data_IF_827645353626
#
_entry.id   IF_827645353626
#
_cell.length_a   1.000
_cell.length_b   1.000
_cell.length_c   1.000
_cell.angle_alpha   90.00
_cell.angle_beta   90.00
_cell.angle_gamma   90.00
#
_symmetry.space_group_name_H-M   'P 1'
#
loop_
_entity.id
_entity.type
_entity.pdbx_description
1 polymer ?
#
# COMPACT_ATOMS: atom_id res chain seq x y z
N UNK A 1 -27.43 -11.83 -21.97
CA UNK A 1 -26.20 -12.54 -20.77
C UNK A 1 -26.36 -11.62 -19.69
N UNK A 2 -26.46 -12.02 -18.47
CA UNK A 2 -26.48 -11.70 -17.37
C UNK A 2 -24.83 -11.21 -16.73
N UNK A 3 -24.75 -9.83 -16.90
CA UNK A 3 -23.28 -9.20 -16.95
C UNK A 3 -22.90 -9.68 -15.40
N UNK A 4 -23.52 -9.91 -14.49
CA UNK A 4 -23.03 -10.99 -13.25
C UNK A 4 -22.55 -12.05 -13.08
N UNK A 5 -22.86 -12.68 -14.55
CA UNK A 5 -22.68 -14.04 -14.59
C UNK A 5 -20.83 -14.20 -15.20
N UNK A 6 -20.91 -12.71 -16.43
CA UNK A 6 -19.89 -13.06 -16.99
C UNK A 6 -18.60 -12.37 -16.35
N UNK A 7 -18.62 -11.65 -15.13
CA UNK A 7 -18.12 -10.77 -14.53
C UNK A 7 -17.57 -11.58 -13.57
N UNK A 8 -18.48 -12.73 -12.35
CA UNK A 8 -17.99 -13.54 -12.20
C UNK A 8 -16.85 -14.76 -12.46
N UNK A 9 -16.78 -15.19 -13.86
CA UNK A 9 -16.45 -15.74 -14.69
C UNK A 9 -15.41 -15.23 -14.86
N UNK A 10 -15.28 -14.05 -15.46
CA UNK A 10 -13.97 -13.62 -15.40
C UNK A 10 -13.11 -13.16 -14.57
N UNK A 11 -13.32 -13.02 -13.25
CA UNK A 11 -12.59 -13.30 -11.82
C UNK A 11 -12.36 -14.79 -11.47
N UNK A 12 -13.04 -15.72 -11.37
CA UNK A 12 -12.40 -17.06 -12.18
C UNK A 12 -11.94 -17.36 -12.50
N UNK A 13 -11.25 -17.62 -13.87
CA UNK A 13 -10.40 -17.29 -14.58
C UNK A 13 -9.44 -16.53 -14.27
N UNK A 14 -9.32 -15.55 -13.95
CA UNK A 14 -8.38 -14.52 -13.39
C UNK A 14 -7.73 -15.32 -12.16
N UNK A 15 -8.38 -15.71 -11.58
CA UNK A 15 -7.78 -16.76 -10.04
C UNK A 15 -7.35 -17.84 -10.14
N UNK A 16 -8.06 -18.79 -11.08
CA UNK A 16 -7.76 -19.79 -11.63
C UNK A 16 -6.07 -19.43 -12.47
N UNK A 17 -5.54 -18.68 -13.34
CA UNK A 17 -4.31 -18.08 -13.60
C UNK A 17 -3.72 -17.73 -12.52
N UNK A 18 -3.74 -17.24 -11.18
CA UNK A 18 -3.00 -17.21 -10.05
C UNK A 18 -2.04 -18.66 -10.25
N UNK A 19 -2.32 -19.69 -10.46
CA UNK A 19 -1.28 -20.99 -9.88
C UNK A 19 -0.51 -20.98 -10.91
N UNK A 20 -0.38 -20.49 -11.67
CA UNK A 20 0.41 -20.04 -12.94
C UNK A 20 1.39 -19.20 -12.65
N UNK A 21 1.14 -17.49 -12.32
CA UNK A 21 1.76 -16.57 -12.18
C UNK A 21 2.94 -16.50 -11.41
N UNK A 22 3.43 -17.08 -10.22
CA UNK A 22 4.93 -17.78 -10.13
C UNK A 22 5.88 -17.80 -11.05
N UNK A 23 5.84 -19.07 -11.63
CA UNK A 23 6.05 -19.51 -12.59
C UNK A 23 6.30 -18.80 -13.84
N UNK A 24 5.38 -17.77 -14.49
CA UNK A 24 5.25 -17.16 -15.41
C UNK A 24 6.78 -16.01 -15.24
N UNK A 25 6.21 -15.46 -13.67
CA UNK A 25 7.03 -14.45 -13.41
C UNK A 25 8.42 -14.35 -13.38
N UNK A 26 8.71 -16.06 -12.91
CA UNK A 26 9.74 -16.23 -12.52
C UNK A 26 10.92 -16.46 -13.95
N UNK A 27 10.00 -16.67 -15.33
CA UNK A 27 10.23 -16.88 -16.54
C UNK A 27 10.84 -16.15 -17.47
N UNK A 28 9.51 -15.05 -16.88
CA UNK A 28 9.51 -13.97 -18.09
C UNK A 28 10.13 -12.60 -17.58
N UNK A 29 9.98 -12.48 -15.90
CA UNK A 29 10.61 -11.36 -15.44
C UNK A 29 9.50 -10.33 -15.48
N UNK A 30 7.94 -10.53 -15.79
CA UNK A 30 6.89 -9.44 -16.22
C UNK A 30 6.20 -9.97 -14.54
N UNK A 31 5.85 -8.93 -13.76
CA UNK A 31 4.92 -8.75 -12.64
C UNK A 31 3.97 -9.14 -12.58
N UNK A 32 3.05 -10.27 -11.92
CA UNK A 32 1.77 -10.42 -11.76
C UNK A 32 0.79 -8.98 -12.28
N UNK A 33 0.54 -8.22 -10.93
CA UNK A 33 0.21 -6.81 -11.52
C UNK A 33 0.44 -6.23 -13.09
N UNK A 34 1.25 -6.50 -13.56
CA UNK A 34 0.96 -5.91 -15.32
C UNK A 34 0.21 -7.02 -15.51
N UNK A 35 0.22 -8.27 -15.83
CA UNK A 35 -0.76 -9.12 -16.13
C UNK A 35 -2.29 -9.01 -16.28
N UNK A 36 -2.77 -8.51 -14.99
CA UNK A 36 -4.13 -8.67 -14.35
C UNK A 36 -4.33 -6.75 -15.03
N UNK A 37 -3.62 -6.04 -14.71
CA UNK A 37 -4.34 -4.99 -15.38
C UNK A 37 -4.26 -4.72 -17.37
N UNK A 38 -3.61 -5.67 -17.65
CA UNK A 38 -3.82 -5.76 -19.31
C UNK A 38 -5.12 -7.04 -19.81
N UNK A 39 -5.16 -7.94 -18.54
CA UNK A 39 -6.51 -8.60 -19.28
C UNK A 39 -7.38 -7.89 -18.11
N UNK A 40 -7.60 -7.14 -17.53
CA UNK A 40 -8.59 -6.13 -17.62
C UNK A 40 -8.94 -5.12 -18.36
N UNK A 41 -7.78 -4.52 -19.36
CA UNK A 41 -7.99 -3.69 -20.29
C UNK A 41 -8.52 -4.62 -21.07
N UNK A 42 -8.19 -5.81 -22.04
CA UNK A 42 -8.67 -6.36 -22.57
C UNK A 42 -9.94 -7.12 -22.27
N UNK A 43 -10.27 -7.35 -21.38
CA UNK A 43 -11.94 -7.75 -20.97
C UNK A 43 -13.07 -6.63 -21.32
N UNK A 44 -12.23 -5.53 -20.36
CA UNK A 44 -13.62 -4.43 -20.67
C UNK A 44 -13.40 -3.63 -22.45
N UNK A 45 -12.35 -4.14 -23.13
CA UNK A 45 -12.25 -3.72 -24.76
C UNK A 45 -13.24 -4.72 -25.52
N UNK A 46 -13.50 -6.25 -25.58
CA UNK A 46 -13.73 -7.22 -25.86
C UNK A 46 -15.39 -7.57 -25.41
N UNK A 47 -15.90 -7.04 -24.19
CA UNK A 47 -16.72 -7.58 -23.49
C UNK A 47 -18.19 -5.95 -23.30
N UNK A 48 -18.41 -5.35 -24.20
CA UNK A 48 -19.65 -4.48 -23.48
C UNK A 48 -20.28 -4.44 -22.63
N UNK A 49 -20.71 -5.96 -22.43
CA UNK A 49 -21.38 -6.00 -21.05
C UNK A 49 -21.33 -5.75 -19.95
N UNK A 50 -19.80 -5.49 -19.85
CA UNK A 50 -19.57 -5.40 -18.12
C UNK A 50 -20.00 -3.96 -17.60
N UNK A 51 -20.29 -3.89 -16.64
CA UNK A 51 -20.65 -2.61 -15.60
C UNK A 51 -19.01 -1.61 -15.77
N UNK A 52 -19.14 -0.16 -16.62
CA UNK A 52 -17.92 0.27 -16.54
C UNK A 52 -17.66 0.93 -15.30
N UNK A 53 -16.47 0.45 -15.04
CA UNK A 53 -15.91 0.72 -13.44
C UNK A 53 -15.66 2.10 -13.19
N UNK A 54 -16.35 2.83 -12.74
CA UNK A 54 -15.84 4.25 -12.66
C UNK A 54 -16.25 4.26 -11.09
N UNK A 55 -14.91 4.73 -10.32
CA UNK A 55 -14.88 5.13 -9.06
C UNK A 55 -15.63 6.46 -8.43
N UNK A 56 -15.67 7.24 -9.39
CA UNK A 56 -16.01 8.47 -8.79
C UNK A 56 -17.85 7.92 -9.03
N UNK A 57 -18.43 6.78 -9.41
CA UNK A 57 -19.86 6.54 -9.39
C UNK A 57 -20.02 5.66 -8.46
N UNK A 58 -19.20 4.72 -8.02
CA UNK A 58 -19.19 3.30 -7.31
C UNK A 58 -18.37 3.86 -6.23
N UNK A 59 -17.78 5.17 -5.57
CA UNK A 59 -17.19 5.66 -4.52
C UNK A 59 -17.25 4.90 -3.35
N UNK A 60 -18.17 4.45 -2.72
CA UNK A 60 -18.21 3.27 -1.98
C UNK A 60 -17.83 2.36 -1.52
N UNK A 61 -18.06 1.65 -3.23
CA UNK A 61 -17.48 -0.02 -3.30
C UNK A 61 -16.00 0.26 -3.46
N UNK A 62 -15.35 1.47 -4.04
CA UNK A 62 -14.41 1.54 -4.24
C UNK A 62 -13.26 1.92 -3.09
N UNK A 63 -14.03 2.50 -2.03
CA UNK A 63 -13.83 2.66 -0.67
C UNK A 63 -13.41 1.64 -0.17
N UNK A 64 -14.65 0.89 0.25
CA UNK A 64 -14.40 -0.72 1.16
C UNK A 64 -13.51 -1.82 0.37
N UNK A 65 -13.95 -1.46 -0.88
CA UNK A 65 -12.72 -2.97 -1.79
C UNK A 65 -11.30 -2.60 -1.51
N UNK A 66 -10.88 -1.49 -1.48
CA UNK A 66 -9.87 -1.17 -1.63
C UNK A 66 -8.78 -0.82 -0.10
N UNK A 67 -9.76 -0.58 0.96
CA UNK A 67 -9.75 -0.45 2.15
C UNK A 67 -9.51 -1.82 2.95
N UNK A 68 -10.49 -3.11 2.06
CA UNK A 68 -9.98 -4.56 2.82
C UNK A 68 -8.85 -5.35 1.89
N UNK A 69 -8.05 -5.09 1.00
CA UNK A 69 -7.17 -5.14 0.25
C UNK A 69 -6.14 -4.65 1.00
N UNK A 70 -6.07 -3.41 1.26
CA UNK A 70 -5.09 -2.79 2.54
C UNK A 70 -4.73 -3.31 3.60
N UNK A 71 -5.72 -3.31 4.17
CA UNK A 71 -6.11 -4.22 5.44
C UNK A 71 -5.65 -5.04 6.01
N UNK A 72 -5.45 -6.49 4.48
CA UNK A 72 -5.11 -7.68 4.44
C UNK A 72 -3.61 -7.52 4.03
N UNK A 73 -3.00 -6.70 3.42
CA UNK A 73 -1.96 -7.13 2.94
C UNK A 73 -1.00 -6.40 3.79
N UNK A 74 -1.51 -5.02 5.19
CA UNK A 74 -0.62 -4.69 5.97
C UNK A 74 -0.66 -6.04 7.44
N UNK A 75 -1.82 -6.60 6.99
CA UNK A 75 -1.53 -7.83 8.20
C UNK A 75 -0.54 -8.59 7.41
N UNK A 76 0.00 -9.42 6.28
CA UNK A 76 0.63 -10.18 5.80
C UNK A 76 1.99 -9.82 5.45
N UNK A 77 1.83 -8.33 5.22
CA UNK A 77 3.59 -7.66 4.67
C UNK A 77 4.04 -7.38 6.19
N UNK A 78 3.51 -6.95 7.70
CA UNK A 78 4.20 -7.15 9.04
C UNK A 78 4.67 -8.71 9.27
N UNK A 79 3.90 -9.78 8.92
CA UNK A 79 3.83 -10.95 9.53
C UNK A 79 5.13 -12.25 8.60
N UNK A 80 5.91 -10.73 7.50
CA UNK A 80 6.90 -11.45 6.66
C UNK A 80 7.92 -10.72 7.25
N UNK A 81 7.96 -9.46 8.60
CA UNK A 81 8.88 -9.19 8.83
C UNK A 81 9.64 -10.00 10.35
N UNK A 82 10.47 -10.81 9.80
CA UNK A 82 11.41 -11.31 11.06
C UNK A 82 12.24 -10.31 11.72
N UNK A 83 12.47 -9.56 11.53
CA UNK A 83 13.76 -8.04 12.26
C UNK A 83 13.12 -7.97 13.24
N UNK A 84 13.10 -8.08 14.40
CA UNK A 84 12.77 -7.78 15.84
C UNK A 84 12.63 -5.87 15.87
N UNK A 85 11.69 -5.52 15.97
CA UNK A 85 11.63 -4.02 16.39
C UNK A 85 12.30 -3.43 17.62
N UNK A 86 13.06 -2.48 17.11
CA UNK A 86 14.45 -1.69 17.71
C UNK A 86 14.44 -0.17 16.88
N UNK A 87 14.70 1.02 17.47
CA UNK A 87 14.84 2.25 16.38
C UNK A 87 15.98 2.10 16.21
N UNK A 88 17.17 1.16 16.37
CA UNK A 88 18.45 1.45 15.68
C UNK A 88 18.44 0.10 14.48
N UNK A 89 17.75 -1.10 14.55
CA UNK A 89 17.31 -2.08 13.29
C UNK A 89 16.67 -1.14 12.48
N UNK A 90 15.61 -0.49 12.75
CA UNK A 90 14.45 0.39 11.92
C UNK A 90 14.82 1.82 11.49
N UNK A 91 16.08 1.77 11.98
CA UNK A 91 16.41 3.12 11.72
C UNK A 91 16.30 3.88 9.87
N UNK A 92 16.53 2.56 8.92
CA UNK A 92 16.13 3.23 7.40
C UNK A 92 14.97 3.46 7.02
N UNK A 93 14.07 2.75 7.81
CA UNK A 93 11.98 2.63 7.08
C UNK A 93 11.99 3.48 8.28
N UNK A 94 12.21 4.51 9.28
CA UNK A 94 11.88 5.50 9.94
C UNK A 94 12.56 6.16 8.93
N UNK A 95 13.69 6.84 8.63
CA UNK A 95 13.81 7.69 7.59
C UNK A 95 13.61 7.96 6.60
N UNK A 96 13.06 7.38 5.54
CA UNK A 96 12.28 6.76 4.42
C UNK A 96 10.76 7.38 5.03
N UNK A 97 9.80 6.89 6.22
CA UNK A 97 8.94 7.44 6.90
C UNK A 97 9.22 8.84 7.11
N UNK A 98 9.66 9.15 8.08
CA UNK A 98 9.97 10.79 8.27
C UNK A 98 10.27 11.85 7.03
N UNK A 99 11.55 11.10 6.54
CA UNK A 99 11.96 12.61 5.66
C UNK A 99 12.07 12.06 4.01
N UNK A 100 11.35 10.98 3.59
CA UNK A 100 11.20 10.89 2.60
C UNK A 100 10.00 11.11 1.75
N UNK A 101 8.85 10.38 2.50
CA UNK A 101 7.47 10.64 2.41
C UNK A 101 7.12 12.12 2.99
N UNK A 102 7.67 13.29 3.72
CA UNK A 102 7.36 14.64 3.85
C UNK A 102 7.88 15.20 2.50
N UNK A 103 8.91 15.24 2.36
CA UNK A 103 9.45 15.29 1.22
C UNK A 103 8.93 15.15 -0.53
N UNK A 104 8.89 13.63 -0.44
CA UNK A 104 7.30 13.71 -1.53
C UNK A 104 6.31 14.28 -1.64
N UNK A 105 5.64 14.36 -0.12
CA UNK A 105 4.53 15.13 -0.05
C UNK A 105 4.68 16.66 -0.40
N UNK A 106 5.71 17.43 0.02
CA UNK A 106 5.99 18.71 0.04
C UNK A 106 6.56 19.08 -2.16
N UNK A 107 7.41 18.44 -2.07
CA UNK A 107 7.28 18.60 -3.41
C UNK A 107 6.14 18.34 -4.51
N UNK A 108 5.50 17.17 -4.47
CA UNK A 108 3.82 16.72 -5.36
C UNK A 108 2.92 18.05 -4.87
N UNK A 109 2.60 18.52 -3.65
CA UNK A 109 1.82 19.42 -3.50
C UNK A 109 3.13 20.89 -4.13
N UNK A 110 3.87 21.54 -4.04
CA UNK A 110 4.76 22.80 -4.60
C UNK A 110 4.56 22.36 -6.35
N UNK A 111 4.13 20.79 -7.01
CA UNK A 111 4.61 21.16 -8.75
C UNK A 111 3.13 21.11 -8.06
N UNK A 112 2.12 20.79 -7.87
CA UNK A 112 0.54 20.36 -8.23
C UNK A 112 0.23 22.26 -7.90
N UNK A 113 0.62 22.88 -7.00
CA UNK A 113 0.21 24.28 -6.72
C UNK A 113 0.89 25.12 -8.01
N UNK A 114 2.37 25.11 -8.06
CA UNK A 114 2.65 26.00 -8.81
C UNK A 114 2.74 26.14 -10.51
N UNK A 115 2.68 24.29 -10.65
CA UNK A 115 2.73 24.00 -11.92
C UNK A 115 1.54 23.71 -12.61
N UNK A 116 0.40 23.05 -11.58
CA UNK A 116 -0.73 22.94 -12.22
C UNK A 116 -1.91 24.23 -12.24
N UNK A 117 -1.67 24.64 -11.02
CA UNK A 117 -2.40 25.46 -10.59
C UNK A 117 -3.51 25.15 -9.94
N UNK A 118 -3.28 24.18 -9.36
CA UNK A 118 -4.41 23.50 -8.68
C UNK A 118 -4.60 24.26 -6.91
N UNK A 119 -5.95 24.55 -6.22
CA UNK A 119 -6.17 25.09 -5.05
C UNK A 119 -5.16 24.34 -3.73
N UNK A 120 -4.77 24.90 -2.75
CA UNK A 120 -3.35 24.36 -1.51
C UNK A 120 -4.27 22.85 -1.21
N UNK A 121 -5.93 22.58 -0.97
CA UNK A 121 -6.00 21.94 -0.35
C UNK A 121 -6.03 20.41 -1.48
N UNK A 122 -6.50 20.67 -2.83
CA UNK A 122 -6.27 20.22 -3.86
C UNK A 122 -4.94 19.17 -4.06
N UNK A 123 -3.75 19.97 -4.17
CA UNK A 123 -2.23 20.05 -4.33
C UNK A 123 -1.67 19.29 -2.96
N UNK A 124 -2.11 19.23 -2.01
CA UNK A 124 -2.19 18.71 -0.72
C UNK A 124 -2.38 17.41 -0.97
N UNK A 125 -3.83 17.12 -1.48
CA UNK A 125 -4.64 15.89 -1.48
C UNK A 125 -3.39 15.03 -2.32
N UNK A 126 -3.19 15.52 -3.44
CA UNK A 126 -1.90 15.26 -4.35
C UNK A 126 -0.93 14.11 -3.98
N UNK A 127 -0.53 15.25 -3.07
CA UNK A 127 0.95 14.92 -2.71
C UNK A 127 0.66 13.90 -1.21
N UNK A 128 -0.81 13.66 -0.64
CA UNK A 128 -0.81 12.76 0.75
C UNK A 128 -0.80 11.55 0.23
N UNK A 129 -1.95 11.26 -0.91
CA UNK A 129 -2.13 10.18 -1.61
C UNK A 129 -0.93 9.23 -2.45
N UNK A 130 -0.53 10.14 -2.78
CA UNK A 130 0.95 9.89 -3.60
C UNK A 130 2.08 9.26 -3.01
N UNK A 131 1.87 9.53 -1.42
CA UNK A 131 3.36 9.70 -0.75
C UNK A 131 3.12 8.42 -0.52
N UNK A 132 2.71 7.16 0.15
CA UNK A 132 2.40 6.32 0.54
C UNK A 132 2.93 5.15 -0.41
N UNK A 133 3.68 3.92 -0.16
CA UNK A 133 4.26 3.19 -1.12
C UNK A 133 3.50 1.47 -1.32
N UNK A 134 2.91 0.83 -1.94
CA UNK A 134 2.08 0.14 -1.68
C UNK A 134 2.89 -1.24 -1.66
N UNK A 135 2.57 -1.65 -0.58
CA UNK A 135 2.99 -3.22 -0.19
C UNK A 135 2.57 -4.27 -1.16
N UNK A 136 1.18 -3.93 -1.60
CA UNK A 136 0.51 -4.84 -2.16
C UNK A 136 1.75 -5.49 -3.75
N UNK A 137 1.50 -4.16 -4.43
CA UNK A 137 2.16 -4.55 -5.65
C UNK A 137 3.52 -4.18 -5.61
N UNK A 138 4.58 -3.91 -4.50
CA UNK A 138 5.81 -4.73 -3.89
C UNK A 138 6.23 -5.81 -3.38
N UNK A 139 5.40 -7.23 -4.04
CA UNK A 139 5.51 -8.25 -4.20
C UNK A 139 6.67 -8.32 -3.97
N UNK A 140 7.19 -8.35 -5.67
CA UNK A 140 8.43 -8.51 -5.91
C UNK A 140 10.04 -7.98 -5.37
N UNK A 141 9.71 -6.79 -4.43
CA UNK A 141 11.17 -6.14 -4.00
C UNK A 141 10.72 -6.65 -2.42
N UNK A 142 9.61 -7.00 -2.16
CA UNK A 142 9.47 -7.20 -0.47
C UNK A 142 10.28 -8.47 -0.02
N UNK A 143 10.77 -8.89 1.18
CA UNK A 143 11.13 -9.96 1.89
C UNK A 143 10.35 -10.97 1.85
N UNK A 144 10.85 -12.44 1.42
CA UNK A 144 10.25 -13.79 1.23
C UNK A 144 9.66 -14.36 2.57
N UNK A 145 8.97 -14.95 2.41
CA UNK A 145 7.80 -16.04 3.58
C UNK A 145 8.65 -15.73 5.00
N UNK A 146 7.86 -15.39 5.59
CA UNK A 146 8.94 -15.72 7.03
C UNK A 146 9.18 -16.80 6.86
N UNK A 147 11.09 -16.68 8.23
CA UNK A 147 11.88 -17.46 8.25
C UNK A 147 12.23 -18.17 6.63
N UNK A 148 12.47 -18.06 5.60
CA UNK A 148 12.50 -18.25 4.11
C UNK A 148 13.23 -16.98 3.74
N UNK A 149 14.51 -17.12 3.47
CA UNK A 149 15.09 -16.48 2.50
C UNK A 149 16.59 -15.67 3.20
N UNK A 150 17.20 -15.00 2.75
CA UNK A 150 18.20 -14.17 3.15
C UNK A 150 17.73 -12.81 3.56
N UNK A 151 18.05 -12.21 4.50
CA UNK A 151 17.54 -10.91 5.44
C UNK A 151 18.18 -10.22 4.78
N UNK A 152 17.97 -9.81 3.59
CA UNK A 152 18.14 -8.34 2.96
C UNK A 152 18.27 -6.90 3.35
N UNK A 153 18.99 -6.15 3.45
CA UNK A 153 18.75 -4.78 4.20
C UNK A 153 17.96 -3.84 3.29
N UNK A 154 17.45 -4.18 2.00
CA UNK A 154 17.07 -3.54 0.63
C UNK A 154 15.27 -3.89 1.08
N UNK A 155 15.29 -5.21 0.94
CA UNK A 155 14.19 -5.75 0.59
C UNK A 155 13.41 -5.59 1.81
N UNK A 156 13.78 -5.44 3.23
CA UNK A 156 13.65 -5.17 4.59
C UNK A 156 13.05 -3.52 4.83
N UNK A 157 14.05 -3.00 4.09
CA UNK A 157 13.20 -1.39 3.78
C UNK A 157 12.16 -1.05 3.56
N UNK A 158 12.40 -1.91 2.39
CA UNK A 158 10.71 -1.60 1.77
C UNK A 158 9.74 -1.89 1.89
N UNK A 159 9.95 -3.01 2.17
CA UNK A 159 8.68 -3.73 3.21
C UNK A 159 8.43 -2.94 4.70
N UNK A 160 9.26 -2.65 5.41
CA UNK A 160 8.70 -2.31 6.66
C UNK A 160 8.28 -0.86 5.90
N UNK A 161 9.07 0.07 5.39
CA UNK A 161 8.51 1.13 4.60
C UNK A 161 7.09 1.37 4.15
N UNK A 162 6.94 0.59 3.22
CA UNK A 162 5.09 0.27 2.69
C UNK A 162 4.59 -0.17 3.98
N UNK A 163 4.82 -0.60 4.82
CA UNK A 163 3.33 -1.29 5.98
C UNK A 163 3.08 -0.44 6.76
N UNK A 164 4.42 1.05 7.57
CA UNK A 164 4.20 2.01 7.88
C UNK A 164 3.79 3.09 7.17
N UNK A 165 4.00 3.13 6.12
CA UNK A 165 4.07 4.60 5.16
C UNK A 165 2.53 4.44 4.86
N UNK A 166 1.91 3.52 4.38
CA UNK A 166 -0.24 3.68 4.30
C UNK A 166 -0.43 4.07 5.43
N UNK A 167 -0.15 3.65 6.72
CA UNK A 167 -1.12 4.27 7.71
C UNK A 167 -0.94 6.02 8.15
N UNK A 168 0.27 6.45 7.81
CA UNK A 168 1.07 7.75 8.26
C UNK A 168 0.49 8.32 7.01
N UNK A 169 -0.52 8.20 5.90
CA UNK A 169 -0.50 8.83 4.52
C UNK A 169 -1.97 9.57 5.32
N UNK A 170 -2.46 8.63 6.43
CA UNK A 170 -3.90 9.77 6.63
C UNK A 170 -4.29 11.20 7.68
N UNK A 171 -2.71 11.53 8.44
CA UNK A 171 -2.81 12.88 9.10
C UNK A 171 -2.93 13.82 7.96
N UNK A 172 -2.13 13.73 6.36
CA UNK A 172 -1.85 14.51 5.51
C UNK A 172 -2.98 14.60 4.60
N UNK A 173 -4.01 13.11 4.51
CA UNK A 173 -5.22 13.12 4.27
C UNK A 173 -6.32 13.87 4.67
N UNK A 174 -6.15 13.91 5.81
CA UNK A 174 -7.20 14.61 6.63
C UNK A 174 -6.74 15.94 6.34
N UNK A 175 -5.44 16.57 6.72
CA UNK A 175 -4.96 18.24 6.55
C UNK A 175 -5.65 18.47 5.43
N UNK A 176 -5.78 17.42 4.29
CA UNK A 176 -6.14 18.24 3.10
C UNK A 176 -8.12 18.26 2.83
N UNK A 177 -8.21 17.41 3.86
CA UNK A 177 -9.75 17.20 3.83
C UNK A 177 -10.09 18.55 4.56
N UNK A 178 -9.41 18.65 6.03
CA UNK A 178 -9.81 19.57 6.51
C UNK A 178 -10.07 20.95 6.05
N UNK A 179 -8.71 21.31 5.29
CA UNK A 179 -8.35 22.48 4.54
C UNK A 179 -9.42 22.55 3.39
N UNK A 180 -10.03 21.85 2.55
CA UNK A 180 -10.84 21.63 1.72
C UNK A 180 -12.29 21.77 2.22
N UNK A 181 -13.02 21.50 3.47
CA UNK A 181 -13.87 21.88 4.19
C UNK A 181 -13.72 23.16 5.03
N UNK A 182 -12.38 23.55 5.21
CA UNK A 182 -12.70 25.10 6.15
C UNK A 182 -13.16 26.27 5.32
N UNK A 183 -13.33 26.07 4.19
CA UNK A 183 -13.74 27.27 2.84
C UNK A 183 -13.36 28.81 3.80
N UNK A 184 -12.34 28.78 3.76
CA UNK A 184 -11.49 30.47 4.95
C UNK A 184 -11.84 30.77 6.02
N UNK A 185 -11.97 29.57 6.59
CA UNK A 185 -12.27 29.49 7.89
C UNK A 185 -10.85 29.54 9.00
N UNK A 186 -10.62 29.89 10.02
CA UNK A 186 -9.50 30.10 10.80
C UNK A 186 -8.60 29.27 10.46
N UNK A 187 -7.51 29.66 9.89
CA UNK A 187 -6.33 28.17 9.44
C UNK A 187 -6.04 27.73 10.76
N UNK A 188 -5.85 28.75 11.94
CA UNK A 188 -5.47 28.44 13.49
C UNK A 188 -6.36 27.47 14.18
N UNK A 189 -7.25 26.93 13.66
CA UNK A 189 -7.99 26.29 14.47
C UNK A 189 -7.78 24.60 13.72
N UNK A 190 -7.97 25.03 12.35
CA UNK A 190 -7.62 23.88 11.80
C UNK A 190 -6.04 22.92 12.04
N UNK A 191 -5.66 23.72 11.88
CA UNK A 191 -3.74 23.07 12.50
C UNK A 191 -3.63 23.13 13.84
N UNK A 192 -4.67 23.15 14.93
CA UNK A 192 -5.15 22.56 16.31
C UNK A 192 -5.91 21.38 16.34
N UNK A 193 -7.09 21.44 15.45
CA UNK A 193 -7.61 20.34 15.03
C UNK A 193 -6.59 19.23 14.05
N UNK A 194 -6.04 19.19 13.28
CA UNK A 194 -5.42 18.62 12.72
C UNK A 194 -4.38 17.79 13.52
N UNK A 195 -3.49 18.60 14.61
CA UNK A 195 -2.50 18.10 15.33
C UNK A 195 -2.59 17.40 16.46
N UNK A 196 -3.75 17.55 17.14
CA UNK A 196 -4.13 16.88 18.09
C UNK A 196 -5.17 15.91 18.38
N UNK A 197 -6.22 15.96 17.05
CA UNK A 197 -6.95 15.06 17.01
C UNK A 197 -5.73 13.85 15.89
N UNK A 198 -5.80 14.27 14.77
CA UNK A 198 -5.41 13.45 13.42
C UNK A 198 -4.03 13.20 13.06
N UNK A 199 -3.14 14.06 13.81
CA UNK A 199 -1.51 13.90 13.86
C UNK A 199 -1.43 12.72 15.49
N UNK A 200 -1.84 13.04 16.45
CA UNK A 200 -1.49 12.43 17.97
C UNK A 200 -2.23 11.81 18.10
N UNK A 201 -3.53 11.59 18.87
CA UNK A 201 -4.69 11.11 18.86
C UNK A 201 -4.53 10.02 18.07
N UNK A 202 -5.08 9.96 17.21
CA UNK A 202 -5.19 8.37 16.01
C UNK A 202 -4.06 7.89 15.89
N UNK A 203 -2.70 8.68 15.78
CA UNK A 203 -1.72 7.49 15.41
C UNK A 203 -0.78 7.04 16.67
N UNK A 204 -1.04 7.70 17.70
CA UNK A 204 -0.85 6.88 19.13
C UNK A 204 -2.37 6.33 19.44
N UNK A 205 -3.56 6.18 19.30
CA UNK A 205 -4.20 4.93 19.46
C UNK A 205 -4.23 3.92 18.76
N UNK A 206 -4.12 3.99 17.49
CA UNK A 206 -3.20 3.21 16.45
C UNK A 206 -2.29 2.28 16.56
N UNK A 207 -1.23 2.74 17.58
CA UNK A 207 -0.19 1.94 18.19
C UNK A 207 -0.58 1.29 19.16
N UNK A 208 -1.35 2.14 20.06
CA UNK A 208 -1.62 1.46 21.40
C UNK A 208 -2.27 -0.04 21.15
N UNK A 209 -3.68 0.48 20.18
CA UNK A 209 -4.61 -0.69 20.43
C UNK A 209 -3.70 -1.62 19.58
N UNK A 210 -3.28 -1.24 17.90
CA UNK A 210 -2.28 -2.69 18.28
C UNK A 210 -1.21 -3.25 18.71
N UNK A 211 -0.79 -2.77 19.71
CA UNK A 211 0.09 -3.36 20.19
C UNK A 211 -0.54 -4.46 21.19
N UNK A 212 -1.88 -3.62 22.01
CA UNK A 212 -2.61 -4.41 23.08
C UNK A 212 -3.48 -5.56 22.38
N UNK A 213 -3.84 -5.40 21.22
CA UNK A 213 -5.09 -6.62 20.26
C UNK A 213 -3.51 -7.66 20.09
N UNK A 214 -2.53 -6.86 19.44
CA UNK A 214 -2.03 -7.73 18.80
C UNK A 214 -0.99 -8.90 19.49
N UNK A 215 -0.79 -8.29 21.37
CA UNK A 215 -0.48 -8.92 22.18
C UNK A 215 -1.73 -9.70 22.52
N UNK A 216 -2.76 -9.93 22.77
CA UNK A 216 -3.93 -10.15 22.63
C UNK A 216 -4.66 -11.19 22.25
N UNK A 217 -4.35 -11.27 20.49
CA UNK A 217 -4.60 -12.06 19.36
C UNK A 217 -3.14 -13.60 19.79
N UNK A 218 -2.11 -12.99 19.99
CA UNK A 218 -1.09 -13.70 20.24
C UNK A 218 -1.08 -14.68 21.33
N UNK A 219 -1.52 -14.25 22.32
CA UNK A 219 -1.97 -15.14 23.49
C UNK A 219 -3.05 -15.90 23.41
N UNK A 220 -4.36 -15.54 22.71
CA UNK A 220 -5.37 -16.58 22.14
C UNK A 220 -4.91 -17.55 21.58
N UNK A 221 -4.19 -17.42 20.48
CA UNK A 221 -3.84 -18.47 19.17
C UNK A 221 -3.30 -19.26 19.56
N UNK A 222 -1.62 -18.73 20.17
CA UNK A 222 -0.64 -19.72 20.82
C UNK A 222 -0.76 -20.24 21.92
N UNK A 223 -0.93 -19.48 23.08
CA UNK A 223 -0.74 -19.86 24.47
C UNK A 223 -2.42 -20.68 24.89
N UNK A 224 -3.19 -20.35 24.50
CA UNK A 224 -4.55 -20.86 24.70
C UNK A 224 -4.75 -22.26 23.90
N UNK A 225 -4.33 -22.42 22.30
CA UNK A 225 -4.53 -23.28 21.97
C UNK A 225 -3.56 -24.28 22.14
N UNK A 226 -2.37 -24.11 22.97
CA UNK A 226 -1.22 -25.05 22.83
C UNK A 226 -1.53 -25.90 24.79
N UNK A 227 -2.41 -25.06 25.70
CA UNK A 227 -3.24 -25.51 26.37
C UNK A 227 -4.23 -26.74 26.41
N UNK A 228 -5.25 -26.62 25.30
CA UNK A 228 -6.32 -27.06 24.97
C UNK A 228 -6.09 -27.93 23.98
N UNK A 229 -5.45 -29.56 23.72
CA UNK A 229 -4.72 -30.09 23.35
C UNK A 229 -6.53 -30.50 21.87
N UNK A 230 -7.55 -29.95 22.59
CA UNK A 230 -8.53 -30.18 21.36
C UNK A 230 -8.44 -29.29 20.76
N UNK A 231 -7.72 -28.00 20.53
CA UNK A 231 -7.91 -26.78 19.43
C UNK A 231 -6.70 -27.06 18.53
N UNK A 232 -6.60 -27.68 17.15
CA UNK A 232 -5.93 -27.43 16.34
C UNK A 232 -6.37 -26.46 15.40
N UNK A 233 -5.61 -24.89 15.69
CA UNK A 233 -5.92 -23.40 15.17
C UNK A 233 -4.49 -23.87 13.97
N UNK A 234 -4.95 -24.96 13.28
CA UNK A 234 -4.02 -24.52 12.10
C UNK A 234 -4.63 -24.11 10.68
N UNK A 235 -5.57 -23.14 11.03
CA UNK A 235 -6.35 -22.11 10.10
C UNK A 235 -5.83 -20.90 9.78
N UNK A 236 -4.92 -20.69 8.75
CA UNK A 236 -4.65 -19.44 7.97
C UNK A 236 -5.38 -18.54 8.08
N UNK A 237 -6.49 -18.60 7.85
CA UNK A 237 -7.62 -17.76 7.68
C UNK A 237 -7.59 -16.67 9.07
N UNK A 238 -6.95 -17.07 10.04
CA UNK A 238 -6.59 -16.70 11.56
C UNK A 238 -6.30 -15.01 11.07
N UNK A 239 -4.84 -15.08 10.59
CA UNK A 239 -4.88 -13.82 10.22
C UNK A 239 -5.79 -12.61 9.31
N UNK A 240 -6.17 -13.40 8.50
CA UNK A 240 -7.31 -12.37 8.22
C UNK A 240 -8.57 -11.94 9.18
N UNK A 241 -8.57 -12.92 9.76
CA UNK A 241 -10.03 -12.64 10.86
C UNK A 241 -9.12 -11.00 11.81
N UNK A 242 -7.93 -11.56 12.28
CA UNK A 242 -7.48 -10.79 13.18
C UNK A 242 -7.06 -9.82 12.89
N UNK A 243 -6.32 -9.10 11.38
CA UNK A 243 -6.21 -8.02 10.73
C UNK A 243 -7.68 -7.36 10.71
N UNK A 244 -8.96 -8.02 10.16
CA UNK A 244 -9.95 -7.25 10.65
C UNK A 244 -10.91 -7.16 11.99
N UNK A 245 -10.66 -7.83 12.82
CA UNK A 245 -10.97 -7.38 14.12
C UNK A 245 -10.02 -6.19 14.52
N UNK A 246 -8.49 -6.30 14.55
CA UNK A 246 -7.83 -5.10 14.84
C UNK A 246 -8.46 -3.58 14.22
N UNK A 247 -8.39 -3.99 12.75
CA UNK A 247 -9.29 -2.92 12.18
C UNK A 247 -10.51 -2.30 12.67
N UNK A 248 -11.65 -2.99 12.52
CA UNK A 248 -12.40 -2.42 13.46
C UNK A 248 -12.83 -2.47 14.37
N UNK A 249 -12.09 -2.39 15.52
CA UNK A 249 -12.02 -2.13 16.86
C UNK A 249 -11.42 -0.95 17.17
N UNK A 250 -10.20 -0.53 16.64
CA UNK A 250 -9.04 0.56 16.34
C UNK A 250 -10.19 1.85 15.89
N UNK A 251 -10.93 1.67 14.79
CA UNK A 251 -11.67 2.77 14.03
C UNK A 251 -12.81 2.81 15.02
N UNK A 252 -13.66 1.87 15.44
CA UNK A 252 -14.51 1.99 16.80
C UNK A 252 -14.09 2.82 17.96
N UNK A 253 -12.41 2.97 18.60
CA UNK A 253 -11.78 4.02 19.18
C UNK A 253 -11.48 5.38 18.42
N UNK A 254 -11.95 5.69 16.87
CA UNK A 254 -11.34 6.52 16.47
C UNK A 254 -10.18 6.77 16.35
N UNK A 255 -9.12 5.39 16.16
CA UNK A 255 -7.85 5.56 16.02
C UNK A 255 -7.21 5.22 14.41
N UNK A 256 -5.97 5.28 14.08
CA UNK A 256 -5.72 4.57 12.62
C UNK A 256 -5.46 3.46 12.62
N UNK A 257 -6.87 2.52 11.91
CA UNK A 257 -6.96 1.37 11.85
C UNK A 257 -5.74 1.00 10.88
N UNK A 258 -5.20 1.47 9.96
CA UNK A 258 -3.92 0.76 9.26
C UNK A 258 -2.48 0.81 9.96
N UNK A 259 -2.45 1.49 10.85
CA UNK A 259 -1.28 1.52 12.08
C UNK A 259 -1.54 0.89 12.67
N UNK A 260 -2.80 0.37 13.24
CA UNK A 260 -3.02 -0.64 14.43
C UNK A 260 -3.05 -1.87 13.93
N UNK A 261 -3.64 -2.54 12.74
CA UNK A 261 -3.03 -3.82 11.72
C UNK A 261 -1.60 -3.88 11.45
N UNK A 262 -0.81 -2.64 11.13
CA UNK A 262 0.15 -2.99 10.91
C UNK A 262 1.22 -3.27 12.25
N UNK A 263 0.92 -2.94 13.16
CA UNK A 263 1.42 -2.91 14.68
C UNK A 263 1.94 -4.02 15.81
N UNK A 264 -0.12 -4.68 15.02
CA UNK A 264 -0.56 -5.49 15.85
C UNK A 264 0.20 -7.02 14.69
N UNK A 265 0.39 -6.80 13.20
CA UNK A 265 1.13 -7.89 12.85
C UNK A 265 2.23 -7.76 12.86
N UNK A 266 3.25 -7.39 13.45
CA UNK A 266 4.86 -6.95 13.96
C UNK A 266 4.72 -7.80 15.14
N UNK A 267 3.72 -7.12 16.12
CA UNK A 267 3.42 -7.83 17.83
C UNK A 267 3.29 -9.43 17.73
N UNK A 268 2.23 -9.65 16.81
CA UNK A 268 1.83 -10.77 16.67
C UNK A 268 3.33 -12.00 15.98
N UNK A 269 3.48 -11.00 14.79
CA UNK A 269 5.39 -11.79 14.41
C UNK A 269 6.22 -12.01 15.26
N UNK A 270 6.86 -11.13 15.73
CA UNK A 270 7.79 -11.38 17.25
C UNK A 270 7.14 -12.03 18.22
N UNK A 271 6.17 -12.51 18.66
CA UNK A 271 5.62 -13.11 19.73
C UNK A 271 5.53 -14.75 19.50
N UNK A 272 5.23 -14.75 17.77
CA UNK A 272 5.44 -16.16 17.26
C UNK A 272 6.66 -17.04 16.85
N UNK A 273 8.68 -16.02 16.84
CA UNK A 273 9.37 -15.98 16.60
C UNK A 273 9.80 -17.72 17.15
N UNK A 274 8.86 -18.09 18.11
CA UNK A 274 9.60 -19.33 19.15
C UNK A 274 8.50 -20.55 18.87
N UNK A 275 7.58 -20.21 17.64
CA UNK A 275 6.55 -21.38 17.39
C UNK A 275 6.02 -21.73 15.89
N UNK A 276 5.92 -22.41 15.48
CA UNK A 276 5.83 -23.17 13.91
C UNK A 276 5.08 -22.60 13.19
N UNK A 277 3.62 -22.19 13.54
CA UNK A 277 2.66 -21.67 13.17
C UNK A 277 2.28 -20.48 11.72
N UNK A 278 4.07 -19.97 11.99
CA UNK A 278 4.19 -18.80 10.70
C UNK A 278 4.08 -19.23 9.39
N UNK A 279 4.16 -20.37 8.88
CA UNK A 279 3.61 -20.96 6.84
C UNK A 279 2.29 -21.21 7.05
N UNK A 280 1.42 -21.53 7.82
CA UNK A 280 0.28 -21.49 7.35
C UNK A 280 -0.86 -19.88 7.84
N UNK A 281 -0.06 -19.51 8.56
CA UNK A 281 -1.07 -18.01 8.80
C UNK A 281 -0.60 -17.01 7.37
N UNK A 282 0.44 -17.11 6.88
CA UNK A 282 1.31 -15.95 6.36
C UNK A 282 0.62 -16.73 4.57
N UNK A 283 0.73 -17.90 3.97
CA UNK A 283 0.41 -18.49 2.91
C UNK A 283 -1.18 -18.09 2.51
N UNK A 284 -1.95 -18.03 3.75
CA UNK A 284 -3.42 -18.20 3.40
C UNK A 284 -3.72 -16.90 3.75
N UNK A 285 -2.97 -15.50 4.15
CA UNK A 285 -2.88 -14.09 4.21
C UNK A 285 -2.51 -14.07 3.03
N UNK A 286 -1.75 -14.33 1.93
CA UNK A 286 -0.87 -14.14 0.75
C UNK A 286 -1.87 -14.30 -0.10
N UNK A 287 -2.43 -15.71 -0.25
CA UNK A 287 -3.22 -16.26 -1.01
C UNK A 287 -4.74 -15.30 -1.20
N UNK A 288 -4.63 -14.94 0.27
CA UNK A 288 -6.26 -13.64 0.19
C UNK A 288 -5.96 -12.68 -0.47
N UNK A 289 -4.82 -12.13 -0.19
CA UNK A 289 -4.38 -10.82 -0.59
C UNK A 289 -4.07 -10.88 -2.16
N UNK A 290 -3.78 -11.70 -2.60
CA UNK A 290 -3.58 -11.78 -4.45
C UNK A 290 -5.30 -12.00 -4.86
N UNK A 291 -5.86 -12.63 -4.61
CA UNK A 291 -7.19 -12.61 -5.34
C UNK A 291 -7.86 -11.24 -4.92
N UNK A 292 -7.78 -10.55 -3.99
CA UNK A 292 -8.51 -9.09 -4.12
C UNK A 292 -7.56 -8.14 -4.96
N UNK A 293 -6.48 -8.43 -4.93
CA UNK A 293 -5.19 -7.45 -5.67
C UNK A 293 -5.90 -7.49 -7.59
N UNK A 294 -5.96 -9.00 -7.83
CA UNK A 294 -6.45 -9.64 -8.44
C UNK A 294 -7.27 -8.14 -9.49
N UNK A 295 -8.25 -8.50 -8.85
CA UNK A 295 -9.61 -8.02 -8.68
C UNK A 295 -9.46 -6.52 -8.34
N UNK A 296 -9.20 -6.20 -8.36
CA UNK A 296 -8.84 -4.61 -8.19
C UNK A 296 -8.15 -3.87 -9.44
N UNK A 297 -7.01 -5.08 -9.59
CA UNK A 297 -5.96 -4.38 -10.93
C UNK A 297 -6.96 -4.90 -11.88
N UNK A 298 -7.79 -5.90 -12.24
CA UNK A 298 -9.02 -6.36 -13.20
C UNK A 298 -9.54 -4.73 -13.71
N UNK A 299 -10.42 -4.26 -12.41
CA UNK A 299 -11.35 -3.04 -12.52
C UNK A 299 -10.08 -1.93 -12.98
N UNK A 300 -9.37 -1.59 -12.32
CA UNK A 300 -8.61 -0.97 -12.82
C UNK A 300 -8.24 -0.53 -13.95
N UNK A 301 -7.61 -1.76 -15.06
CA UNK A 301 -7.84 -1.99 -16.01
C UNK A 301 -8.95 -1.53 -17.08
N UNK A 302 -10.04 -1.84 -16.44
CA UNK A 302 -11.34 -1.32 -17.23
C UNK A 302 -11.28 -0.15 -16.89
N UNK A 303 -11.05 0.57 -15.60
CA UNK A 303 -11.62 2.13 -15.78
C UNK A 303 -10.50 2.82 -16.76
N UNK A 304 -8.89 2.17 -17.06
CA UNK A 304 -8.30 3.13 -18.37
C UNK A 304 -9.12 2.89 -19.62
N UNK A 305 -9.79 1.54 -19.61
CA UNK A 305 -10.57 1.89 -21.20
C UNK A 305 -11.71 2.68 -21.51
N UNK A 306 -12.60 3.13 -19.79
CA UNK A 306 -13.79 4.11 -19.30
C UNK A 306 -13.58 5.11 -19.15
N UNK A 307 -12.28 5.89 -19.83
CA UNK A 307 -11.96 6.75 -19.66
C UNK A 307 -11.33 8.07 -18.03
N UNK A 308 -11.21 6.70 -16.88
CA UNK A 308 -10.28 7.71 -15.88
C UNK A 308 -9.13 8.49 -16.51
N UNK A 309 -8.71 8.28 -17.74
CA UNK A 309 -7.63 9.20 -17.79
C UNK A 309 -7.53 10.20 -18.55
N UNK A 310 -9.67 10.46 -19.02
CA UNK A 310 -9.66 12.17 -20.21
C UNK A 310 -9.59 13.57 -19.45
N UNK A 311 -9.17 13.42 -18.06
CA UNK A 311 -8.88 14.49 -17.41
C UNK A 311 -7.57 14.95 -17.48
N UNK A 312 -6.50 14.28 -18.30
CA UNK A 312 -5.44 13.77 -18.05
C UNK A 312 -4.31 15.00 -18.72
N UNK A 313 -4.05 15.95 -18.98
CA UNK A 313 -2.87 16.96 -19.38
C UNK A 313 -2.11 16.47 -19.59
N UNK A 314 -1.29 16.84 -20.71
CA UNK A 314 0.18 16.46 -21.06
C UNK A 314 1.48 17.20 -19.99
N UNK A 315 0.87 18.35 -18.96
CA UNK A 315 2.00 18.83 -18.08
C UNK A 315 1.51 17.79 -16.87
N UNK A 316 0.48 17.41 -16.43
CA UNK A 316 -0.18 16.19 -15.50
C UNK A 316 1.04 15.07 -15.93
N UNK A 317 0.52 14.78 -16.68
CA UNK A 317 2.03 13.12 -17.59
C UNK A 317 3.23 13.94 -17.08
N UNK A 318 3.51 14.79 -17.39
CA UNK A 318 4.72 15.29 -17.78
C UNK A 318 5.43 15.36 -16.25
N UNK A 319 4.81 15.91 -15.05
CA UNK A 319 4.79 15.91 -13.41
C UNK A 319 4.74 14.42 -13.27
N UNK A 320 3.82 13.51 -13.42
CA UNK A 320 3.32 12.12 -12.88
C UNK A 320 4.76 11.40 -13.13
N UNK A 321 5.60 11.58 -14.41
CA UNK A 321 7.00 11.10 -14.62
C UNK A 321 7.88 11.54 -13.49
N UNK A 322 8.20 13.08 -13.38
CA UNK A 322 8.83 13.62 -12.68
C UNK A 322 8.47 13.14 -11.36
N UNK A 323 7.88 12.70 -10.90
CA UNK A 323 7.46 12.33 -9.45
C UNK A 323 7.90 10.95 -9.24
N UNK A 324 8.06 9.98 -10.12
CA UNK A 324 8.25 8.86 -10.26
C UNK A 324 10.07 8.44 -10.48
N UNK A 325 10.38 9.12 -11.21
CA UNK A 325 11.75 9.06 -11.62
C UNK A 325 12.57 10.00 -11.40
N UNK A 326 11.56 11.08 -10.68
CA UNK A 326 13.29 12.40 -9.97
C UNK A 326 12.46 12.29 -8.68
N UNK A 327 11.46 13.17 -8.25
CA UNK A 327 11.26 13.38 -6.81
C UNK A 327 10.84 11.97 -6.02
N UNK A 328 10.70 11.10 -5.87
CA UNK A 328 10.79 9.53 -5.39
C UNK A 328 12.25 9.35 -5.27
N UNK A 329 13.01 9.37 -6.27
CA UNK A 329 14.33 8.95 -5.79
C UNK A 329 15.35 9.90 -5.15
N UNK A 330 15.08 11.17 -5.63
CA UNK A 330 16.10 12.01 -4.86
C UNK A 330 15.56 12.32 -3.29
N UNK A 331 14.20 12.36 -3.38
CA UNK A 331 13.46 12.33 -1.60
C UNK A 331 14.38 11.12 -0.95
N UNK A 332 14.20 10.09 -2.10
CA UNK A 332 14.99 8.60 -0.60
C UNK A 332 16.15 8.41 -0.67
N UNK A 333 16.95 9.13 -1.75
CA UNK A 333 18.56 9.31 -1.34
C UNK A 333 18.73 10.41 -0.82
N UNK A 334 18.25 11.70 0.06
CA UNK A 334 17.96 12.41 0.82
C UNK A 334 17.92 11.89 2.02
N UNK A 335 16.90 11.11 2.38
CA UNK A 335 16.60 10.39 3.53
C UNK A 335 17.17 9.56 4.15
N UNK A 336 17.77 9.16 2.97
CA UNK A 336 19.31 8.03 3.20
C UNK A 336 20.78 8.75 3.34
N UNK A 337 20.89 9.74 3.49
CA UNK A 337 22.01 10.40 3.85
C UNK A 337 22.58 9.80 4.99
N UNK A 338 23.72 9.67 5.44
CA UNK A 338 24.61 9.11 6.49
C UNK A 338 24.07 7.70 7.29
N UNK A 339 23.41 6.86 6.35
CA UNK A 339 22.77 5.40 6.62
C UNK A 339 24.30 4.45 6.02
N UNK A 340 24.54 4.01 6.75
CA UNK A 340 25.50 2.79 7.05
C UNK A 340 25.29 2.05 5.12
N UNK A 341 24.26 2.04 4.73
CA UNK A 341 23.93 1.47 3.35
C UNK A 341 25.27 2.03 1.98
N UNK A 342 25.28 0.99 1.18
CA UNK A 342 26.47 1.24 0.18
C UNK A 342 25.50 1.92 -0.89
N UNK A 343 25.86 2.61 -2.15
CA UNK A 343 25.23 3.37 -2.51
C UNK A 343 24.18 2.87 -3.32
N UNK A 344 24.14 1.42 -3.82
CA UNK A 344 23.55 0.52 -4.80
C UNK A 344 21.88 0.02 -3.79
N UNK A 345 22.60 0.00 -2.94
CA UNK A 345 21.20 -0.36 -2.00
C UNK A 345 20.31 1.22 -1.47
N UNK A 346 20.95 1.94 -1.24
CA UNK A 346 20.42 3.31 -1.39
C UNK A 346 19.41 4.04 -2.57
N UNK A 347 20.13 3.39 -3.57
CA UNK A 347 19.61 3.68 -5.09
C UNK A 347 18.05 2.65 -5.51
N UNK A 348 18.85 1.43 -5.36
CA UNK A 348 17.55 0.30 -5.29
C UNK A 348 16.23 0.70 -4.08
N UNK A 349 16.61 1.40 -2.67
CA UNK A 349 15.60 1.53 -1.65
C UNK A 349 14.78 2.97 -2.65
N UNK A 350 15.40 4.11 -3.12
CA UNK A 350 15.19 5.33 -3.38
C UNK A 350 14.02 4.61 -4.51
N UNK A 351 14.63 4.15 -5.91
CA UNK A 351 13.32 3.54 -6.77
C UNK A 351 12.70 3.30 -6.53
N UNK A 352 12.40 1.84 -5.59
CA UNK A 352 11.16 0.95 -5.68
C UNK A 352 10.17 1.89 -4.38
N UNK A 353 10.01 2.65 -4.81
CA UNK A 353 8.63 3.43 -4.61
C UNK A 353 6.81 3.41 -5.08
N UNK A 354 6.91 1.80 -5.07
CA UNK A 354 5.76 1.23 -5.91
C UNK A 354 4.43 2.17 -5.37
N UNK A 355 3.92 2.31 -6.44
CA UNK A 355 1.91 3.40 -6.22
C UNK A 355 1.25 2.54 -6.62
N UNK A 356 0.04 2.66 -5.66
CA UNK A 356 -1.47 1.19 -6.45
C UNK A 356 -2.16 2.61 -5.57
N UNK A 357 -3.14 0.99 -4.99
CA UNK A 357 -4.40 0.76 -4.38
C UNK A 357 -4.77 0.87 -3.16
N UNK A 358 -3.31 1.67 -2.20
CA UNK A 358 -3.56 2.30 -1.05
C UNK A 358 -3.75 3.86 -1.92
N UNK A 359 -3.35 4.24 -3.07
CA UNK A 359 -3.43 6.02 -3.37
C UNK A 359 -5.08 5.69 -3.71
N UNK A 360 -5.34 5.00 -4.55
CA UNK A 360 -6.79 4.82 -4.64
C UNK A 360 -7.78 4.91 -3.84
N UNK A 361 -7.31 3.61 -2.51
CA UNK A 361 -7.93 3.93 -1.20
C UNK A 361 -8.31 5.71 -0.60
N UNK A 362 -7.03 6.28 -0.36
CA UNK A 362 -7.01 7.94 0.23
C UNK A 362 -7.60 8.94 -0.99
N UNK A 363 -7.71 8.68 -2.05
CA UNK A 363 -7.94 9.90 -3.07
C UNK A 363 -9.65 9.12 -3.40
N UNK A 364 -10.33 8.25 -2.75
CA UNK A 364 -11.67 8.17 -2.95
C UNK A 364 -12.27 8.44 -1.62
N UNK A 365 -11.80 8.08 -0.39
CA UNK A 365 -11.92 8.80 0.66
C UNK A 365 -11.78 10.12 0.60
N UNK A 366 -10.85 10.92 -0.04
CA UNK A 366 -10.83 12.00 0.74
C UNK A 366 -11.94 12.99 0.02
N UNK A 367 -12.23 12.33 -1.49
CA UNK A 367 -13.23 12.95 -2.08
C UNK A 367 -14.62 12.76 -1.99
N UNK A 368 -15.00 11.49 -0.58
CA UNK A 368 -16.49 11.08 -0.27
C UNK A 368 -16.22 12.29 1.03
N UNK A 369 -14.86 12.46 1.73
CA UNK A 369 -15.45 13.39 3.27
C UNK A 369 -15.47 14.81 2.74
N UNK A 370 -14.62 15.21 1.46
CA UNK A 370 -14.94 16.96 1.31
C UNK A 370 -14.97 16.91 -0.36
N UNK A 371 -15.34 18.40 -0.51
CA UNK A 371 -15.67 18.76 -1.80
C UNK A 371 -14.24 19.27 -2.13
N UNK A 372 -13.67 18.98 -3.19
CA UNK A 372 -11.85 19.44 -3.94
C UNK A 372 -12.56 19.88 -5.46
N UNK A 373 -12.20 20.66 -6.02
CA UNK A 373 -12.45 21.11 -7.52
C UNK A 373 -11.74 20.43 -8.68
N UNK A 374 -10.44 19.62 -8.41
CA UNK A 374 -9.91 19.27 -9.06
C UNK A 374 -10.05 17.74 -9.07
N UNK A 375 -11.16 17.32 -8.46
CA UNK A 375 -11.38 15.58 -8.12
C UNK A 375 -11.31 14.99 -9.83
N UNK A 376 -11.41 14.92 -10.70
CA UNK A 376 -11.35 14.53 -12.16
C UNK A 376 -10.32 14.68 -12.35
N UNK A 377 -9.43 15.40 -12.37
CA UNK A 377 -8.11 15.72 -12.20
C UNK A 377 -7.50 14.43 -11.56
N UNK A 378 -7.63 14.88 -10.25
CA UNK A 378 -6.77 14.35 -9.42
C UNK A 378 -6.61 12.42 -9.46
N UNK A 379 -7.85 12.21 -10.16
CA UNK A 379 -8.19 10.60 -10.37
C UNK A 379 -7.34 9.70 -11.83
N UNK A 380 -7.88 11.16 -12.61
CA UNK A 380 -6.61 10.98 -13.58
C UNK A 380 -5.03 10.84 -13.10
N UNK A 381 -4.27 12.09 -12.66
CA UNK A 381 -2.49 11.50 -12.49
C UNK A 381 -2.96 10.48 -11.23
N UNK A 382 -3.34 10.07 -10.53
CA UNK A 382 -3.33 9.00 -9.66
C UNK A 382 -3.35 7.66 -10.10
N UNK A 383 -4.26 7.60 -11.51
CA UNK A 383 -4.53 6.17 -12.24
C UNK A 383 -3.44 6.09 -13.06
N UNK A 384 -2.63 7.42 -13.77
CA UNK A 384 -1.73 7.71 -14.70
C UNK A 384 -0.54 7.13 -13.76
N UNK A 385 -0.23 7.46 -12.41
CA UNK A 385 1.06 7.05 -11.80
C UNK A 385 1.33 6.07 -11.54
N UNK A 386 -0.17 5.27 -10.69
CA UNK A 386 -0.26 4.03 -10.80
C UNK A 386 -0.12 2.98 -11.90
N UNK A 387 -0.77 3.46 -12.96
CA UNK A 387 0.14 2.52 -14.61
C UNK A 387 1.01 2.51 -14.71
N UNK A 388 1.58 3.70 -14.35
CA UNK A 388 3.83 4.01 -14.82
C UNK A 388 3.84 3.31 -13.82
N UNK A 389 3.75 3.40 -12.32
CA UNK A 389 4.33 2.45 -11.49
C UNK A 389 4.17 0.93 -11.78
N UNK A 390 2.99 0.39 -12.08
CA UNK A 390 2.74 -0.83 -11.88
C UNK A 390 3.63 -1.58 -13.14
N UNK A 391 4.20 -0.73 -14.53
CA UNK A 391 4.50 -1.23 -15.68
C UNK A 391 6.55 -0.66 -15.34
N UNK A 392 6.76 0.63 -14.80
CA UNK A 392 8.50 0.59 -14.72
C UNK A 392 8.59 -0.15 -14.00
N UNK A 393 8.09 -0.53 -12.64
CA UNK A 393 8.90 -1.41 -11.28
C UNK A 393 8.68 -2.77 -11.99
N UNK A 394 7.10 -3.22 -12.14
CA UNK A 394 7.08 -4.83 -12.50
C UNK A 394 7.53 -5.06 -13.88
N UNK A 395 8.17 -4.45 -14.80
CA UNK A 395 9.35 -5.18 -15.55
C UNK A 395 10.61 -5.23 -15.03
N UNK A 396 11.07 -4.30 -14.19
CA UNK A 396 12.09 -4.05 -13.78
C UNK A 396 12.86 -4.42 -12.64
N UNK A 397 11.46 -4.66 -11.35
CA UNK A 397 12.14 -5.40 -9.80
C UNK A 397 13.15 -6.59 -10.01
N UNK A 398 12.57 -7.46 -10.74
CA UNK A 398 12.35 -8.97 -10.42
C UNK A 398 14.57 -8.82 -11.12
N UNK A 399 14.88 -8.25 -12.24
CA UNK A 399 15.91 -8.09 -12.80
C UNK A 399 17.10 -7.55 -11.95
N UNK A 400 16.39 -6.52 -10.90
CA UNK A 400 17.75 -5.38 -10.62
C UNK A 400 17.57 -6.06 -8.96
N UNK A 401 16.47 -6.54 -8.18
CA UNK A 401 16.89 -7.23 -6.74
C UNK A 401 17.30 -8.62 -7.17
N UNK A 402 17.73 -9.40 -8.14
CA UNK A 402 18.03 -10.89 -8.28
C UNK A 402 19.87 -9.87 -8.71
N UNK A 403 20.23 -8.75 -9.53
CA UNK A 403 21.33 -8.38 -9.33
C UNK A 403 22.24 -7.49 -8.67
N UNK A 404 21.39 -7.47 -7.49
CA UNK A 404 22.03 -6.98 -5.58
C UNK A 404 22.09 -7.96 -4.95
N UNK A 405 21.22 -9.12 -5.00
CA UNK A 405 21.15 -10.20 -4.48
C UNK A 405 22.73 -11.02 -4.87
N UNK A 406 22.95 -11.30 -5.71
CA UNK A 406 24.53 -11.96 -6.67
C UNK A 406 25.25 -11.35 -5.73
N UNK A 407 25.10 -9.82 -5.70
CA UNK A 407 26.61 -9.43 -5.57
C UNK A 407 27.06 -9.44 -4.05
N UNK A 408 25.91 -9.44 -2.74
CA UNK A 408 26.22 -9.45 -1.85
C UNK A 408 26.57 -10.79 -1.42
N UNK A 409 26.08 -11.74 -1.78
CA UNK A 409 26.55 -13.32 -1.76
C UNK A 409 27.85 -13.82 -1.92
N UNK A 410 28.43 -12.40 -3.00
CA UNK A 410 29.88 -12.84 -3.46
C UNK A 410 30.56 -11.90 -2.52
N UNK A 411 30.77 -11.17 -1.35
CA UNK A 411 31.19 -10.56 -0.91
C UNK A 411 31.35 -11.12 0.37
N UNK A 412 30.70 -12.08 1.08
CA UNK A 412 30.92 -12.56 2.04
C UNK A 412 31.29 -13.92 1.77
#
# INVERSE_FOLDING_TARGET
MDSYIITITIIGIATLGMAWMPSFTKLTGISDSVIYVLLGIIAYECLDILPPPNPMIYDTYTIHLTELVVVVSLMGTGLKIDKPFSFKSWQVPFRLLTVTMVLCIAAVTCLAYFALHFDFASSLLLGAVLAPTDPVLAADVQVGPPMEGVTDEVRFSLTAEAGMNDGMAFPFTWLAILLAASSGGNFSVVMEEWLTIDLIYKILSGIILGVLLGRLLAYIIFNFSEKSKAINLNDGFIAVAAALVVFGITELFHGYGFVAVFVASITLRNYELNHEFHKDLHSFSDQTERILVAIVLLIFGGSLVHGILDHLTWKMALISIVFLLLVRPLSGLIGLIGTKLHIKEKLGISFYGIRGIGSFYYLAFALKEAHFNFGKELWSMVAFIALLSVLIHGLTATRVMSGLEKRFSQAD
#
